data_IF_536890266085
#
_entry.id   IF_536890266085
#
_cell.length_a   1.000
_cell.length_b   1.000
_cell.length_c   1.000
_cell.angle_alpha   90.00
_cell.angle_beta   90.00
_cell.angle_gamma   90.00
#
_symmetry.space_group_name_H-M   'P 1'
#
loop_
_entity.id
_entity.type
_entity.pdbx_description
1 polymer ?
#
# COMPACT_ATOMS: atom_id res chain seq x y z
N UNK A 1 26.62 -60.69 -27.61
CA UNK A 1 25.01 -60.82 -27.21
C UNK A 1 24.84 -60.27 -26.32
N UNK A 2 24.56 -59.13 -25.99
CA UNK A 2 23.22 -58.60 -24.70
C UNK A 2 22.95 -57.06 -25.28
N UNK A 3 21.70 -57.48 -25.69
CA UNK A 3 20.47 -56.46 -25.92
C UNK A 3 20.12 -55.57 -24.86
N UNK A 4 20.40 -54.24 -24.68
CA UNK A 4 20.08 -53.36 -23.64
C UNK A 4 19.06 -51.99 -24.05
N UNK A 5 17.77 -52.35 -23.45
CA UNK A 5 16.59 -51.63 -24.14
C UNK A 5 16.57 -49.84 -23.85
N UNK A 6 16.21 -49.14 -24.39
CA UNK A 6 15.82 -47.60 -24.13
C UNK A 6 15.31 -47.38 -23.35
N UNK A 7 15.15 -47.09 -21.82
CA UNK A 7 14.19 -46.50 -20.87
C UNK A 7 14.01 -44.88 -21.34
N UNK A 8 13.07 -44.71 -21.78
CA UNK A 8 12.53 -43.01 -21.84
C UNK A 8 11.59 -42.63 -20.80
N UNK A 9 12.21 -42.30 -19.45
CA UNK A 9 11.82 -41.56 -18.41
C UNK A 9 11.10 -40.30 -18.86
N UNK A 10 9.54 -40.10 -18.93
CA UNK A 10 9.36 -39.15 -19.05
C UNK A 10 8.86 -38.43 -17.35
N UNK A 11 9.87 -37.35 -17.32
CA UNK A 11 9.75 -36.69 -16.54
C UNK A 11 8.32 -35.78 -16.82
N UNK A 12 7.31 -35.87 -15.50
CA UNK A 12 6.28 -35.27 -15.01
C UNK A 12 6.19 -33.93 -14.50
N UNK A 13 6.50 -32.65 -15.64
CA UNK A 13 6.77 -31.39 -14.71
C UNK A 13 5.21 -31.16 -14.18
N UNK A 14 5.38 -31.30 -12.66
CA UNK A 14 4.32 -30.62 -12.10
C UNK A 14 4.40 -28.87 -12.09
N UNK A 15 3.90 -28.26 -13.07
CA UNK A 15 3.49 -27.16 -12.76
C UNK A 15 2.50 -26.36 -11.39
N UNK A 16 3.53 -25.70 -11.08
CA UNK A 16 3.25 -25.02 -9.38
C UNK A 16 1.76 -24.21 -9.68
N UNK A 17 0.62 -24.72 -9.15
CA UNK A 17 -1.09 -23.53 -9.60
C UNK A 17 -0.42 -22.64 -8.82
N UNK A 18 -0.53 -21.27 -9.61
CA UNK A 18 0.22 -20.31 -8.88
C UNK A 18 -1.96 -19.73 -8.22
N UNK A 19 -1.75 -19.74 -7.00
CA UNK A 19 -2.99 -19.29 -6.28
C UNK A 19 -3.27 -17.83 -6.75
N UNK A 20 -3.73 -17.31 -7.41
CA UNK A 20 -4.72 -16.43 -7.62
C UNK A 20 -4.74 -15.86 -6.45
N UNK A 21 -4.50 -14.88 -5.61
CA UNK A 21 -4.52 -14.21 -4.50
C UNK A 21 -5.84 -13.02 -5.11
N UNK A 22 -7.32 -13.22 -4.47
CA UNK A 22 -8.34 -12.95 -4.93
C UNK A 22 -8.70 -11.63 -3.44
N UNK A 23 -7.98 -10.41 -4.21
CA UNK A 23 -8.20 -8.98 -4.15
C UNK A 23 -9.98 -9.17 -3.67
N UNK A 24 -10.18 -8.59 -2.82
CA UNK A 24 -11.64 -8.07 -2.36
C UNK A 24 -12.28 -6.47 -2.09
N UNK A 25 -12.59 -6.07 -3.18
CA UNK A 25 -12.71 -4.53 -3.55
C UNK A 25 -13.75 -3.62 -2.16
N UNK A 26 -13.64 -2.48 -1.47
CA UNK A 26 -13.91 -1.95 -1.21
C UNK A 26 -14.21 -0.34 -1.94
N UNK A 27 -15.72 -0.24 -2.18
CA UNK A 27 -16.21 0.48 -3.49
C UNK A 27 -17.18 1.37 -2.41
N UNK A 28 -16.80 2.93 -2.68
CA UNK A 28 -17.96 3.90 -2.07
C UNK A 28 -18.25 4.31 -3.37
N UNK A 29 -19.54 4.09 -3.74
CA UNK A 29 -20.30 4.98 -4.91
C UNK A 29 -20.46 6.42 -4.40
N UNK A 30 -19.83 6.93 -5.71
CA UNK A 30 -20.48 8.92 -5.59
C UNK A 30 -21.41 8.91 -6.15
N UNK A 31 -21.91 10.01 -6.41
CA UNK A 31 -23.12 11.11 -7.58
C UNK A 31 -21.71 11.23 -8.95
N UNK A 32 -22.45 11.13 -9.71
CA UNK A 32 -22.40 10.50 -11.02
C UNK A 32 -21.30 11.71 -11.69
N UNK A 33 -21.39 13.17 -10.96
CA UNK A 33 -20.37 14.11 -11.48
C UNK A 33 -19.57 14.48 -11.10
N UNK A 34 -19.43 13.37 -10.02
CA UNK A 34 -17.63 13.51 -9.04
C UNK A 34 -16.47 12.64 -9.55
N UNK A 35 -15.41 14.00 -10.34
CA UNK A 35 -14.73 13.48 -10.66
C UNK A 35 -13.69 12.51 -9.55
N UNK A 36 -13.36 11.10 -9.96
CA UNK A 36 -12.16 10.70 -8.97
C UNK A 36 -11.08 10.94 -9.35
N UNK A 37 -9.52 11.54 -8.79
CA UNK A 37 -8.80 11.60 -9.37
C UNK A 37 -7.32 10.55 -7.80
N UNK A 38 -7.05 9.67 -8.70
CA UNK A 38 -5.93 8.77 -8.26
C UNK A 38 -4.92 9.07 -8.28
N UNK A 39 -3.52 8.77 -6.98
CA UNK A 39 -2.15 9.03 -7.09
C UNK A 39 -1.65 7.96 -6.57
N UNK A 40 -0.49 6.99 -7.25
CA UNK A 40 -0.13 6.27 -6.40
C UNK A 40 1.19 6.70 -6.11
N UNK A 41 2.00 6.60 -4.61
CA UNK A 41 3.38 6.85 -4.31
C UNK A 41 4.10 5.57 -4.12
N UNK A 42 5.27 5.42 -3.70
CA UNK A 42 5.60 4.06 -3.19
C UNK A 42 7.27 4.95 -2.26
N UNK A 43 6.77 5.03 -0.75
CA UNK A 43 7.57 5.38 0.10
C UNK A 43 8.32 4.65 0.54
N UNK A 44 9.75 4.75 0.90
CA UNK A 44 10.73 3.95 2.00
C UNK A 44 10.45 4.41 3.43
N UNK A 45 10.39 3.82 3.68
CA UNK A 45 9.84 4.03 5.36
C UNK A 45 11.25 3.47 6.15
N UNK A 46 12.76 4.17 6.42
CA UNK A 46 13.45 3.03 7.55
C UNK A 46 13.77 2.05 6.61
N UNK A 47 13.79 0.65 6.61
CA UNK A 47 14.10 -0.36 5.87
C UNK A 47 13.21 -1.13 5.39
N UNK A 48 11.60 -0.47 5.65
CA UNK A 48 10.55 -1.05 5.03
C UNK A 48 10.15 0.03 3.93
N UNK A 49 9.16 -0.25 3.01
CA UNK A 49 8.40 0.30 2.08
C UNK A 49 6.26 0.72 2.48
N UNK A 50 6.05 1.69 2.00
CA UNK A 50 4.66 1.95 2.28
C UNK A 50 4.40 2.39 0.79
N UNK A 51 3.53 1.68 0.82
CA UNK A 51 2.58 2.10 -0.78
C UNK A 51 1.45 3.17 -0.59
N UNK A 52 1.39 4.18 -0.93
CA UNK A 52 0.42 5.26 -0.54
C UNK A 52 -0.63 5.29 -1.75
N UNK A 53 -1.92 4.91 -2.26
CA UNK A 53 -2.80 5.09 -2.93
C UNK A 53 -3.35 6.69 -2.01
N UNK A 54 -3.71 7.56 -3.01
CA UNK A 54 -4.65 8.70 -2.56
C UNK A 54 -5.45 8.89 -3.52
N UNK A 55 -6.53 9.28 -2.65
CA UNK A 55 -8.04 9.07 -3.46
C UNK A 55 -8.42 10.85 -2.95
N UNK A 56 -8.62 11.63 -4.35
CA UNK A 56 -9.24 13.04 -4.29
C UNK A 56 -10.67 12.84 -4.97
N UNK A 57 -11.64 13.51 -4.30
CA UNK A 57 -13.31 13.06 -4.92
C UNK A 57 -13.84 14.83 -3.93
N UNK A 58 -13.97 16.10 -4.99
CA UNK A 58 -14.59 16.85 -4.20
C UNK A 58 -14.42 17.13 -2.63
N UNK A 59 -15.00 17.17 -1.89
CA UNK A 59 -14.46 17.20 -0.40
C UNK A 59 -13.85 15.70 0.13
N UNK A 60 -13.78 14.96 -0.17
CA UNK A 60 -13.22 13.46 -0.02
C UNK A 60 -11.73 13.55 -0.14
N UNK A 61 -11.36 13.38 0.48
CA UNK A 61 -9.78 12.60 0.40
C UNK A 61 -9.20 11.93 1.56
N UNK A 62 -8.94 10.53 0.37
CA UNK A 62 -8.38 9.68 1.15
C UNK A 62 -7.01 9.02 0.95
N UNK A 63 -6.35 7.85 1.27
CA UNK A 63 -4.93 7.38 1.58
C UNK A 63 -5.16 5.94 1.94
N UNK A 64 -5.32 5.22 0.60
CA UNK A 64 -4.77 3.97 0.92
C UNK A 64 -3.36 3.47 1.28
N UNK A 65 -2.65 2.98 2.60
CA UNK A 65 -1.44 2.42 2.72
C UNK A 65 -1.18 1.46 2.84
N UNK A 66 -0.26 0.05 1.99
CA UNK A 66 -0.13 -1.13 2.32
C UNK A 66 1.01 -0.82 3.10
N UNK A 67 1.18 -1.31 4.31
CA UNK A 67 1.95 -1.63 5.32
C UNK A 67 2.43 -2.96 5.69
N UNK A 68 3.44 -3.02 5.69
CA UNK A 68 3.76 -4.74 6.68
C UNK A 68 2.75 -5.58 7.04
N UNK A 69 1.94 -4.99 7.81
CA UNK A 69 1.06 -5.63 8.76
C UNK A 69 -0.60 -5.67 8.30
N UNK A 70 -0.47 -4.92 7.34
CA UNK A 70 -1.89 -5.00 6.15
C UNK A 70 -2.08 -3.81 5.92
N UNK A 71 -3.14 -3.48 5.32
CA UNK A 71 -4.12 -2.19 4.24
C UNK A 71 -4.47 -1.22 5.54
N UNK A 72 -4.48 0.03 5.46
CA UNK A 72 -5.03 0.73 6.48
C UNK A 72 -5.73 1.87 5.37
N UNK A 73 -7.35 2.18 5.51
CA UNK A 73 -7.37 3.65 4.90
C UNK A 73 -7.86 4.75 6.18
N UNK A 74 -7.06 5.62 5.33
CA UNK A 74 -7.10 6.78 6.35
C UNK A 74 -8.04 8.44 5.71
N UNK A 75 -8.39 9.12 6.37
CA UNK A 75 -8.75 10.02 5.96
C UNK A 75 -8.39 11.52 5.63
N UNK A 76 -8.15 12.41 5.03
CA UNK A 76 -7.53 13.34 5.30
C UNK A 76 -8.46 14.26 6.68
N UNK A 77 -7.54 15.22 7.35
CA UNK A 77 -8.14 15.70 8.37
C UNK A 77 -7.35 17.22 8.79
N UNK A 78 -7.59 18.27 9.51
CA UNK A 78 -7.50 19.19 9.51
C UNK A 78 -5.96 19.30 9.96
N UNK A 79 -4.72 20.17 9.60
CA UNK A 79 -3.33 20.02 10.19
C UNK A 79 -3.28 21.57 9.40
N UNK A 80 -1.77 22.28 10.16
CA UNK A 80 -1.30 23.59 10.09
C UNK A 80 -0.29 23.34 8.70
N UNK A 81 -0.13 22.34 8.30
CA UNK A 81 1.36 22.50 6.88
C UNK A 81 0.98 20.86 6.98
N UNK A 82 0.97 20.84 5.17
CA UNK A 82 0.96 19.22 4.15
C UNK A 82 -0.45 18.62 4.85
N UNK A 83 -0.57 17.45 4.06
CA UNK A 83 -1.85 16.53 4.50
C UNK A 83 -1.58 15.93 5.04
N UNK A 84 -2.67 15.89 6.70
CA UNK A 84 -2.48 14.99 7.36
C UNK A 84 -3.97 14.14 7.40
N UNK A 85 -3.29 12.41 7.90
CA UNK A 85 -4.35 11.56 7.26
C UNK A 85 -4.36 10.67 8.44
N UNK A 86 -5.87 10.38 9.07
CA UNK A 86 -6.02 9.65 10.24
C UNK A 86 -6.96 8.44 9.96
N UNK A 87 -6.22 6.87 10.39
CA UNK A 87 -7.34 5.99 10.12
C UNK A 87 -6.93 4.92 11.66
N UNK A 88 -7.85 4.52 12.27
CA UNK A 88 -7.48 4.04 13.49
C UNK A 88 -6.67 4.84 14.30
N UNK A 89 -5.78 4.03 14.72
CA UNK A 89 -4.13 4.04 15.68
C UNK A 89 -3.57 4.48 14.72
N UNK A 90 -3.65 5.00 13.34
CA UNK A 90 -2.62 5.46 12.62
C UNK A 90 -2.33 6.44 12.13
N UNK A 91 -1.60 7.63 11.62
CA UNK A 91 -1.65 8.71 11.37
C UNK A 91 -0.55 8.96 10.19
N UNK A 92 -0.88 9.41 9.13
CA UNK A 92 -0.09 9.62 8.05
C UNK A 92 -0.61 11.14 7.80
N UNK A 93 1.49 11.95 7.59
CA UNK A 93 1.41 12.98 7.41
C UNK A 93 2.48 13.47 6.06
N UNK A 94 1.96 13.41 5.09
CA UNK A 94 2.82 13.91 4.03
C UNK A 94 3.02 15.42 3.78
N UNK A 95 4.26 15.62 3.23
CA UNK A 95 4.47 16.97 2.92
C UNK A 95 5.39 17.20 1.95
N UNK A 96 4.87 17.59 0.37
CA UNK A 96 5.85 17.30 -0.84
C UNK A 96 6.44 15.72 -0.95
N UNK A 97 7.78 15.72 -1.31
CA UNK A 97 8.16 14.24 -1.37
C UNK A 97 8.45 13.47 -0.37
N UNK A 98 7.93 13.78 1.20
CA UNK A 98 7.92 13.18 2.20
C UNK A 98 7.10 13.11 3.16
N UNK A 99 7.01 12.13 4.06
CA UNK A 99 6.03 11.66 5.09
C UNK A 99 6.54 11.11 6.44
N UNK A 100 5.76 11.49 7.84
CA UNK A 100 5.93 11.17 8.71
C UNK A 100 4.55 10.20 9.11
N UNK A 101 4.74 8.57 9.38
CA UNK A 101 3.99 7.88 10.16
C UNK A 101 3.97 7.51 11.15
N UNK A 102 2.95 7.60 11.88
CA UNK A 102 3.34 7.29 13.67
C UNK A 102 2.14 6.45 13.69
N UNK A 103 2.29 6.50 14.99
CA UNK A 103 1.08 4.79 15.92
C UNK A 103 0.96 5.65 17.22
N UNK A 104 -0.48 6.65 17.14
CA UNK A 104 -0.89 7.41 18.56
C UNK A 104 -1.07 5.93 19.62
N UNK A 105 -1.30 5.18 19.43
CA UNK A 105 -1.26 3.87 20.55
C UNK A 105 0.14 3.69 21.30
N UNK A 106 1.01 3.78 20.69
CA UNK A 106 2.50 3.94 20.76
C UNK A 106 3.24 4.89 21.39
N UNK A 107 2.73 5.71 20.62
CA UNK A 107 3.10 7.51 21.17
C UNK A 107 2.28 8.44 20.81
N UNK A 108 1.19 8.48 22.01
CA UNK A 108 0.21 9.42 21.79
C UNK A 108 0.77 10.88 22.13
N UNK A 109 1.67 11.46 22.41
CA UNK A 109 2.51 12.84 21.85
C UNK A 109 2.53 12.63 20.35
N UNK A 110 2.91 11.77 19.27
CA UNK A 110 3.49 12.16 18.14
C UNK A 110 5.13 12.35 17.98
N UNK A 111 5.94 11.79 19.52
CA UNK A 111 7.42 12.62 19.10
C UNK A 111 8.19 11.91 18.14
N UNK A 112 7.76 10.31 18.32
CA UNK A 112 8.35 9.48 17.22
C UNK A 112 8.18 9.08 16.28
N UNK A 113 8.27 9.84 15.45
CA UNK A 113 7.52 9.39 13.86
C UNK A 113 8.13 8.27 13.47
N UNK A 114 7.88 7.37 12.38
CA UNK A 114 8.51 6.84 11.22
C UNK A 114 8.80 7.83 10.03
N UNK A 115 10.16 8.38 9.94
CA UNK A 115 10.08 9.01 8.93
C UNK A 115 10.02 8.50 7.54
N UNK A 116 9.89 9.20 6.21
CA UNK A 116 9.48 8.12 4.78
C UNK A 116 9.82 8.96 4.06
N UNK A 117 10.19 8.29 3.21
CA UNK A 117 10.75 9.27 1.37
C UNK A 117 9.88 8.62 0.30
N UNK A 118 9.70 9.50 -0.96
CA UNK A 118 9.66 9.04 -1.98
C UNK A 118 10.11 8.15 -2.62
N UNK A 119 9.91 7.09 -3.34
CA UNK A 119 11.21 6.55 -4.20
C UNK A 119 10.77 7.37 -5.25
N UNK A 120 11.75 8.38 -5.85
CA UNK A 120 11.54 8.82 -7.69
C UNK A 120 10.82 7.77 -8.68
N UNK A 121 9.82 7.79 -9.24
CA UNK A 121 9.54 7.04 -10.55
C UNK A 121 11.03 7.18 -11.33
N UNK A 122 12.12 6.49 -11.50
CA UNK A 122 12.73 6.47 -12.93
C UNK A 122 12.37 6.74 -13.91
#
# INVERSE_FOLDING_TARGET
MKKSVAALYLAALSLPAASSALAEDLVIPLPGDTTVEKTDAVYRCGAETVEAVYYNAGDISLVRLGLKDGVIVAANVVSGSGAKYQGGARVWWSKGDEADLYDVMADPDMKQPVHCVEEKKT
#
